data_IF_245782992867
#
_entry.id   IF_245782992867
#
_cell.length_a   1.000
_cell.length_b   1.000
_cell.length_c   1.000
_cell.angle_alpha   90.00
_cell.angle_beta   90.00
_cell.angle_gamma   90.00
#
_symmetry.space_group_name_H-M   'P 1'
#
loop_
_entity.id
_entity.type
_entity.pdbx_description
1 polymer ?
#
# COMPACT_ATOMS: atom_id res chain seq x y z
N UNK A 1 -21.36 39.68 12.05
CA UNK A 1 -20.65 39.08 13.33
C UNK A 1 -19.50 38.05 12.36
N UNK A 2 -18.44 37.95 12.13
CA UNK A 2 -17.90 37.29 11.47
C UNK A 2 -16.65 37.38 11.97
N UNK A 3 -15.86 36.36 12.61
CA UNK A 3 -14.81 35.74 13.33
C UNK A 3 -14.16 34.91 12.32
N UNK A 4 -13.06 35.67 11.80
CA UNK A 4 -11.80 35.07 11.62
C UNK A 4 -10.72 33.99 12.76
N UNK A 5 -10.76 33.12 12.38
CA UNK A 5 -9.74 32.68 13.56
C UNK A 5 -7.78 32.39 12.47
N UNK A 6 -6.90 33.13 12.85
CA UNK A 6 -5.92 33.00 12.29
C UNK A 6 -4.98 31.89 12.68
N UNK A 7 -4.89 31.01 11.26
CA UNK A 7 -4.05 29.61 11.43
C UNK A 7 -2.57 29.61 11.56
N UNK A 8 -1.90 29.77 12.64
CA UNK A 8 -0.51 29.92 12.98
C UNK A 8 0.07 29.10 12.11
N UNK A 9 0.87 29.87 11.06
CA UNK A 9 1.98 28.55 10.58
C UNK A 9 3.29 28.26 10.89
N UNK A 10 3.79 27.08 11.52
CA UNK A 10 4.16 26.84 12.78
C UNK A 10 5.70 26.39 11.86
N UNK A 11 6.67 27.45 11.73
CA UNK A 11 8.06 27.46 11.41
C UNK A 11 9.28 26.73 11.17
N UNK A 12 8.66 25.90 12.70
CA UNK A 12 9.94 24.60 12.82
C UNK A 12 9.82 23.43 11.39
N UNK A 13 8.21 23.38 11.53
CA UNK A 13 8.39 22.14 10.04
C UNK A 13 9.39 22.25 8.78
N UNK A 14 9.46 23.94 8.48
CA UNK A 14 10.48 24.03 7.16
C UNK A 14 11.38 23.88 7.38
N UNK A 15 12.04 24.21 8.84
CA UNK A 15 13.33 23.88 9.24
C UNK A 15 13.93 22.42 9.24
N UNK A 16 12.87 21.64 9.35
CA UNK A 16 13.21 20.13 9.94
C UNK A 16 13.43 19.66 8.31
N UNK A 17 12.78 20.18 6.95
CA UNK A 17 12.39 19.46 5.87
C UNK A 17 14.07 20.22 5.06
N UNK A 18 14.34 21.31 5.57
CA UNK A 18 15.32 22.29 4.92
C UNK A 18 16.79 21.25 5.44
N UNK A 19 16.87 21.31 6.45
CA UNK A 19 18.34 20.46 7.05
C UNK A 19 18.46 18.94 7.09
N UNK A 20 16.82 18.53 6.88
CA UNK A 20 16.87 16.98 6.34
C UNK A 20 17.52 16.79 4.90
N UNK A 21 17.26 17.51 4.04
CA UNK A 21 17.33 17.32 2.28
C UNK A 21 19.33 17.76 2.36
N UNK A 22 19.54 18.87 3.17
CA UNK A 22 20.90 18.79 3.41
C UNK A 22 21.82 17.72 3.56
N UNK A 23 21.57 17.23 5.11
CA UNK A 23 21.94 15.69 5.69
C UNK A 23 22.01 14.83 4.90
N UNK A 24 20.72 14.87 3.75
CA UNK A 24 20.15 13.45 2.80
C UNK A 24 21.74 13.38 1.95
N UNK A 25 21.68 14.31 1.43
CA UNK A 25 22.50 14.57 -0.42
C UNK A 25 24.17 13.88 0.36
N UNK A 26 24.96 14.40 1.68
CA UNK A 26 26.22 14.24 2.14
C UNK A 26 26.56 12.60 2.89
N UNK A 27 25.22 12.14 2.75
CA UNK A 27 25.60 10.89 2.99
C UNK A 27 25.39 9.98 2.19
N UNK A 28 25.39 9.96 0.87
CA UNK A 28 24.92 9.00 -0.37
C UNK A 28 25.64 8.11 -0.69
N UNK A 29 27.34 8.85 -0.48
CA UNK A 29 28.08 7.65 -1.06
C UNK A 29 29.05 6.39 -0.58
N UNK A 30 28.85 6.65 0.85
CA UNK A 30 29.61 6.03 2.04
C UNK A 30 28.81 5.06 2.38
N UNK A 31 27.51 5.35 2.20
CA UNK A 31 26.43 4.07 3.07
C UNK A 31 26.60 2.70 1.73
N UNK A 32 26.32 3.51 0.38
CA UNK A 32 26.02 3.03 -0.56
C UNK A 32 27.45 1.83 -0.77
N UNK A 33 28.70 2.69 -0.70
CA UNK A 33 30.62 2.17 -0.59
C UNK A 33 30.47 1.05 0.43
N UNK A 34 30.02 1.17 1.81
CA UNK A 34 29.61 0.33 2.78
C UNK A 34 28.63 -1.28 2.65
N UNK A 35 27.41 -0.59 1.54
CA UNK A 35 26.55 -2.26 1.48
C UNK A 35 27.74 -2.95 0.40
N UNK A 36 28.25 -2.49 -0.30
CA UNK A 36 28.92 -2.84 -1.96
C UNK A 36 30.23 -3.32 -1.11
N UNK A 37 30.77 -3.06 -0.05
CA UNK A 37 31.78 -3.88 0.84
C UNK A 37 31.46 -5.05 1.62
N UNK A 38 29.70 -4.97 1.84
CA UNK A 38 29.25 -6.17 2.55
C UNK A 38 28.49 -7.30 1.62
N UNK A 39 29.50 -7.20 -0.07
CA UNK A 39 29.23 -8.39 -0.92
C UNK A 39 27.83 -8.07 -1.71
N UNK A 40 27.30 -7.12 -1.53
CA UNK A 40 25.92 -6.24 -2.88
C UNK A 40 26.72 -6.19 -3.97
N UNK A 41 26.22 -7.12 -5.05
CA UNK A 41 26.72 -7.19 -6.70
C UNK A 41 26.89 -5.47 -7.34
N UNK A 42 25.63 -4.73 -6.99
CA UNK A 42 25.46 -4.26 -7.66
C UNK A 42 25.25 -2.84 -7.11
N UNK A 43 25.78 -1.60 -7.85
CA UNK A 43 25.30 0.04 -7.00
C UNK A 43 23.76 -0.13 -7.17
N UNK A 44 22.89 -0.66 -7.98
CA UNK A 44 21.47 -0.19 -8.16
C UNK A 44 20.81 -0.97 -6.80
N UNK A 45 21.05 -2.20 -6.62
CA UNK A 45 20.46 -3.05 -5.33
C UNK A 45 21.46 -2.48 -4.02
N UNK A 46 22.55 -1.58 -4.10
CA UNK A 46 22.88 -1.06 -2.78
C UNK A 46 21.68 0.44 -2.68
N UNK A 47 21.56 1.07 -3.79
CA UNK A 47 20.68 2.29 -3.26
C UNK A 47 19.48 1.95 -3.48
N UNK A 48 18.66 0.39 -3.56
CA UNK A 48 17.66 0.04 -3.44
C UNK A 48 17.72 -0.43 -1.80
N UNK A 49 18.56 -0.96 -1.41
CA UNK A 49 18.58 -1.26 0.27
C UNK A 49 18.26 -0.60 1.39
N UNK A 50 19.34 0.97 1.15
CA UNK A 50 19.46 2.12 1.32
C UNK A 50 18.12 2.73 1.30
N UNK A 51 16.91 2.76 -0.07
CA UNK A 51 15.82 3.04 -0.03
C UNK A 51 14.73 2.50 0.92
N UNK A 52 15.03 1.43 1.08
CA UNK A 52 14.60 0.69 2.06
C UNK A 52 14.58 1.23 3.26
N UNK A 53 15.69 0.87 3.27
CA UNK A 53 16.31 1.31 4.98
C UNK A 53 15.99 2.62 5.59
N UNK A 54 15.96 3.79 4.72
CA UNK A 54 15.70 4.94 4.86
C UNK A 54 13.94 5.05 5.54
N UNK A 55 13.20 4.65 4.61
CA UNK A 55 11.87 4.37 4.85
C UNK A 55 11.78 3.26 5.88
N UNK A 56 12.46 2.30 6.55
CA UNK A 56 11.70 1.57 7.66
C UNK A 56 12.37 2.45 8.63
N UNK A 57 13.09 3.45 8.47
CA UNK A 57 13.85 3.96 9.92
C UNK A 57 12.71 5.68 10.20
N UNK A 58 12.53 6.03 8.94
CA UNK A 58 11.96 7.95 9.05
C UNK A 58 10.26 7.48 8.89
N UNK A 59 9.81 6.67 7.99
CA UNK A 59 8.58 6.17 7.71
C UNK A 59 8.24 5.83 8.63
N UNK A 60 8.01 4.37 8.48
CA UNK A 60 7.45 3.03 9.50
C UNK A 60 8.43 3.14 10.70
N UNK A 61 9.27 3.83 11.02
CA UNK A 61 9.77 3.89 12.76
C UNK A 61 10.10 2.84 13.05
N UNK A 62 10.57 1.67 12.27
CA UNK A 62 10.86 -0.19 13.15
C UNK A 62 12.36 0.42 13.56
N UNK A 63 12.61 -1.06 14.82
CA UNK A 63 13.45 -0.86 15.66
C UNK A 63 14.74 -1.49 15.12
N UNK A 64 15.68 -1.61 15.94
CA UNK A 64 17.24 -2.97 15.18
C UNK A 64 17.41 -3.01 13.44
N UNK A 65 16.73 -1.75 12.67
CA UNK A 65 17.16 -2.03 11.31
C UNK A 65 18.49 -2.44 10.70
N UNK A 66 18.94 -3.41 10.59
CA UNK A 66 19.96 -3.86 10.04
C UNK A 66 20.11 -4.92 8.83
N UNK A 67 20.94 -4.24 8.56
CA UNK A 67 21.23 -5.09 6.64
C UNK A 67 22.50 -6.53 6.74
N UNK A 68 21.72 -7.46 5.73
CA UNK A 68 22.82 -8.37 5.61
C UNK A 68 22.96 -8.68 3.95
N UNK A 69 24.04 -9.42 3.69
CA UNK A 69 24.21 -10.05 2.62
C UNK A 69 24.02 -11.70 2.81
N UNK A 70 23.87 -12.58 2.08
CA UNK A 70 23.58 -13.78 2.20
C UNK A 70 24.06 -14.82 0.70
N UNK A 71 25.43 -14.97 1.30
CA UNK A 71 25.83 -15.68 0.32
C UNK A 71 25.28 -16.55 -0.92
N UNK A 72 24.86 -17.57 -0.25
CA UNK A 72 23.66 -19.52 -0.63
C UNK A 72 23.00 -18.33 -1.48
N UNK A 73 22.13 -17.57 -1.14
CA UNK A 73 20.91 -16.67 -2.24
C UNK A 73 21.65 -16.04 -2.75
N UNK A 74 22.89 -15.01 -2.82
CA UNK A 74 23.09 -14.33 -3.40
C UNK A 74 22.54 -12.80 -3.40
N UNK A 75 21.61 -12.93 -1.81
CA UNK A 75 20.31 -11.85 -2.13
C UNK A 75 20.61 -11.17 -0.99
N UNK A 76 20.66 -10.02 -0.70
CA UNK A 76 20.67 -8.53 0.28
C UNK A 76 19.36 -8.58 0.97
N UNK A 77 18.97 -8.56 1.96
CA UNK A 77 17.77 -8.55 2.69
C UNK A 77 18.55 -7.23 4.02
N UNK A 78 17.29 -6.64 4.59
CA UNK A 78 17.40 -6.29 6.26
C UNK A 78 16.44 -6.81 6.63
N UNK A 79 17.24 -6.68 8.32
CA UNK A 79 16.18 -7.45 9.21
C UNK A 79 15.74 -6.27 10.20
N UNK A 80 14.49 -6.25 9.79
CA UNK A 80 13.91 -5.12 11.39
C UNK A 80 12.42 -5.50 12.27
N UNK A 81 12.83 -5.20 13.42
CA UNK A 81 11.51 -5.37 14.52
C UNK A 81 10.74 -4.02 14.29
N UNK A 82 9.02 -4.54 13.99
CA UNK A 82 8.19 -3.78 14.01
C UNK A 82 7.75 -3.38 14.92
N UNK A 83 7.83 -3.69 16.73
CA UNK A 83 7.94 -3.50 17.61
C UNK A 83 9.92 -4.12 18.50
N UNK A 84 9.89 -2.95 19.36
CA UNK A 84 11.06 -3.69 20.40
C UNK A 84 11.35 -4.92 20.67
N UNK A 85 10.55 -5.61 21.03
CA UNK A 85 10.48 -6.69 21.82
C UNK A 85 9.74 -7.85 20.75
N UNK A 86 9.68 -7.75 19.18
CA UNK A 86 9.86 -8.16 18.73
C UNK A 86 10.75 -9.18 17.93
N UNK A 87 9.76 -10.47 17.15
CA UNK A 87 10.98 -11.44 16.42
C UNK A 87 11.05 -9.74 15.52
N UNK A 88 12.26 -10.11 14.63
CA UNK A 88 12.91 -8.93 13.56
C UNK A 88 11.84 -10.38 12.78
N UNK A 89 11.95 -8.81 11.34
CA UNK A 89 11.11 -9.31 9.90
C UNK A 89 12.29 -9.20 8.99
N UNK A 90 12.10 -9.98 7.79
CA UNK A 90 13.07 -9.92 6.66
C UNK A 90 12.24 -9.03 5.97
N UNK A 91 13.35 -7.83 5.75
CA UNK A 91 12.49 -7.10 4.20
C UNK A 91 13.94 -7.04 2.92
N UNK A 92 13.01 -8.02 1.91
CA UNK A 92 13.76 -8.33 0.49
C UNK A 92 13.41 -6.92 -0.58
N UNK A 93 14.60 -6.12 -0.63
CA UNK A 93 14.64 -5.27 -1.81
C UNK A 93 14.63 -6.13 -3.32
N UNK A 94 13.08 -5.66 -4.01
CA UNK A 94 12.50 -6.22 -5.33
C UNK A 94 12.51 -4.68 -6.24
N UNK A 95 13.02 -4.68 -7.36
CA UNK A 95 12.82 -3.65 -8.29
C UNK A 95 11.39 -3.97 -8.80
N UNK A 96 10.48 -3.13 -9.21
CA UNK A 96 8.92 -3.43 -9.51
C UNK A 96 9.15 -4.14 -11.41
N UNK A 97 9.93 -3.58 -11.68
CA UNK A 97 10.59 -4.08 -13.51
C UNK A 97 10.94 -5.65 -13.36
N UNK A 98 11.59 -6.09 -12.13
CA UNK A 98 12.04 -7.34 -11.94
C UNK A 98 10.68 -8.41 -12.29
N UNK A 99 11.41 -9.74 -13.17
CA UNK A 99 10.56 -10.71 -12.91
C UNK A 99 10.49 -11.53 -11.94
N UNK A 100 9.51 -12.06 -11.29
CA UNK A 100 9.58 -12.49 -9.67
C UNK A 100 9.55 -13.87 -10.23
N UNK A 101 10.20 -15.09 -9.98
CA UNK A 101 9.86 -16.39 -9.96
C UNK A 101 9.08 -17.05 -8.82
N UNK A 102 8.03 -17.85 -9.38
CA UNK A 102 7.70 -18.65 -8.12
C UNK A 102 8.68 -19.37 -7.58
N UNK A 103 9.88 -20.22 -8.28
CA UNK A 103 10.98 -20.72 -7.76
C UNK A 103 11.35 -19.96 -6.57
N UNK A 104 11.91 -18.78 -7.18
CA UNK A 104 12.23 -17.94 -6.08
C UNK A 104 12.09 -17.57 -4.76
N UNK A 105 10.55 -17.08 -4.81
CA UNK A 105 10.03 -16.73 -3.43
C UNK A 105 10.66 -17.96 -2.84
N UNK A 106 9.92 -19.17 -3.18
CA UNK A 106 9.80 -20.67 -2.47
C UNK A 106 11.56 -20.32 -1.82
N UNK A 107 12.72 -19.98 -2.70
CA UNK A 107 13.83 -20.29 -2.32
C UNK A 107 13.91 -19.13 -1.31
N UNK A 108 13.23 -18.17 -1.27
CA UNK A 108 13.23 -17.04 -0.05
C UNK A 108 12.24 -17.13 0.74
N UNK A 109 11.45 -18.22 1.35
CA UNK A 109 10.96 -18.79 1.82
C UNK A 109 11.88 -19.90 3.23
N UNK A 110 12.70 -20.14 2.30
CA UNK A 110 13.76 -21.21 2.75
C UNK A 110 14.48 -20.39 4.03
N UNK A 111 14.74 -19.00 3.75
CA UNK A 111 15.64 -18.51 4.65
C UNK A 111 15.26 -18.68 5.93
N UNK A 112 13.40 -18.58 5.99
CA UNK A 112 12.70 -18.44 7.57
C UNK A 112 12.40 -19.80 7.68
N UNK A 113 13.33 -20.97 7.39
CA UNK A 113 12.68 -22.24 8.01
C UNK A 113 13.58 -23.04 9.89
N UNK A 114 13.79 -22.04 10.09
CA UNK A 114 14.61 -22.21 11.68
C UNK A 114 13.29 -21.09 12.48
N UNK A 115 12.45 -20.61 11.47
CA UNK A 115 11.46 -19.64 12.15
C UNK A 115 11.92 -18.77 13.24
N UNK A 116 12.94 -18.48 13.22
CA UNK A 116 14.14 -17.10 13.09
C UNK A 116 13.34 -15.51 13.40
N UNK A 117 12.62 -15.52 12.03
CA UNK A 117 12.17 -14.30 11.53
C UNK A 117 10.61 -14.29 11.56
N UNK A 118 9.48 -12.86 12.17
CA UNK A 118 8.20 -13.18 12.26
C UNK A 118 7.73 -13.45 11.20
N UNK A 119 8.61 -12.74 9.87
CA UNK A 119 7.70 -13.02 8.83
C UNK A 119 8.73 -12.57 7.63
N UNK A 120 8.59 -12.81 6.25
CA UNK A 120 9.32 -12.14 5.21
C UNK A 120 8.63 -11.12 4.36
N UNK A 121 8.95 -10.00 3.63
CA UNK A 121 8.49 -9.43 3.29
C UNK A 121 8.99 -8.90 1.45
N UNK A 122 8.48 -8.78 0.52
CA UNK A 122 9.39 -8.62 -0.17
C UNK A 122 8.81 -6.81 -0.76
N UNK A 123 10.05 -6.26 -0.75
CA UNK A 123 9.89 -4.76 -0.58
C UNK A 123 10.05 -3.79 -1.99
N UNK A 124 8.88 -3.71 -3.02
CA UNK A 124 9.00 -3.70 -3.97
C UNK A 124 8.67 -2.06 -4.55
N UNK A 125 10.36 -1.27 -5.12
CA UNK A 125 10.72 -0.50 -5.25
C UNK A 125 10.64 0.29 -6.37
N UNK A 126 9.82 1.03 -6.60
CA UNK A 126 9.44 1.77 -7.95
C UNK A 126 10.24 2.66 -8.51
N UNK A 127 10.30 3.20 -9.93
CA UNK A 127 11.25 4.31 -10.29
C UNK A 127 11.23 5.50 -9.68
N UNK A 128 9.99 6.06 -8.81
CA UNK A 128 9.32 7.35 -8.14
C UNK A 128 10.02 7.19 -6.80
N UNK A 129 10.93 6.54 -6.54
CA UNK A 129 10.95 5.94 -5.09
C UNK A 129 10.04 5.55 -4.30
N UNK A 130 8.77 4.71 -4.89
CA UNK A 130 7.80 4.92 -3.83
C UNK A 130 8.50 3.12 -3.43
N UNK A 131 8.08 2.50 -2.47
CA UNK A 131 8.02 1.46 -1.78
C UNK A 131 6.84 1.02 -1.38
N UNK A 132 6.40 -0.85 -1.64
CA UNK A 132 5.79 -1.28 -1.42
C UNK A 132 5.64 -2.54 -1.10
N UNK A 133 5.05 -2.63 0.38
CA UNK A 133 5.62 -4.40 1.08
C UNK A 133 4.63 -5.29 0.98
N UNK A 134 5.29 -6.50 0.65
CA UNK A 134 4.08 -7.72 0.59
C UNK A 134 4.55 -8.56 1.41
N UNK A 135 3.79 -9.12 2.40
CA UNK A 135 4.27 -10.13 3.16
C UNK A 135 3.98 -11.22 2.14
N UNK A 136 4.92 -11.83 2.17
CA UNK A 136 4.90 -13.36 1.78
C UNK A 136 5.16 -14.88 2.94
N UNK A 137 4.09 -15.65 2.74
CA UNK A 137 3.70 -16.61 3.75
C UNK A 137 4.05 -18.51 2.95
N UNK A 138 4.07 -19.01 3.72
CA UNK A 138 4.17 -20.78 3.37
C UNK A 138 2.42 -21.09 3.41
N UNK A 139 1.95 -21.54 2.39
CA UNK A 139 0.44 -21.76 2.35
C UNK A 139 -0.47 -20.90 2.41
N UNK A 140 -1.88 -20.87 2.26
CA UNK A 140 -3.01 -19.87 2.31
C UNK A 140 -3.30 -19.44 3.14
N UNK A 141 -3.34 -18.66 3.81
CA UNK A 141 -3.94 -17.98 4.32
C UNK A 141 -5.15 -17.30 4.80
N UNK A 142 -6.46 -17.57 5.54
CA UNK A 142 -7.57 -17.01 5.53
C UNK A 142 -7.53 -15.64 5.22
N UNK A 143 -8.07 -14.54 4.59
CA UNK A 143 -8.26 -13.25 4.16
C UNK A 143 -8.71 -13.18 5.92
N UNK A 144 -8.07 -12.04 5.76
CA UNK A 144 -8.57 -10.80 7.22
C UNK A 144 -10.13 -10.72 6.68
N UNK A 145 -10.94 -10.32 7.84
CA UNK A 145 -12.17 -9.77 7.72
C UNK A 145 -12.18 -8.23 7.76
N UNK A 146 -11.54 -7.74 7.41
CA UNK A 146 -11.46 -6.12 7.07
C UNK A 146 -11.43 -5.69 5.73
N UNK A 147 -11.34 -6.71 4.81
CA UNK A 147 -11.73 -6.46 3.36
C UNK A 147 -12.85 -7.12 3.12
N UNK A 148 -13.65 -7.95 4.32
CA UNK A 148 -15.05 -8.49 3.91
C UNK A 148 -15.74 -7.57 4.70
N UNK A 149 -15.78 -6.77 5.37
CA UNK A 149 -16.49 -5.88 6.07
C UNK A 149 -16.87 -5.02 5.17
N UNK A 150 -15.85 -4.07 4.45
CA UNK A 150 -16.18 -3.07 3.53
C UNK A 150 -16.65 -3.85 2.35
N UNK A 151 -16.43 -4.87 2.17
CA UNK A 151 -17.35 -5.81 0.73
C UNK A 151 -18.74 -6.04 1.16
N UNK A 152 -19.24 -6.55 2.20
CA UNK A 152 -20.42 -6.90 2.46
C UNK A 152 -21.08 -5.22 2.76
N UNK A 153 -20.75 -4.31 3.74
CA UNK A 153 -21.44 -3.29 3.97
C UNK A 153 -21.83 -2.39 2.24
N UNK A 154 -20.71 -2.70 1.13
CA UNK A 154 -21.31 -1.76 -0.17
C UNK A 154 -22.15 -2.48 -0.61
N UNK A 155 -22.40 -4.41 -0.34
CA UNK A 155 -23.04 -4.87 -0.64
C UNK A 155 -25.00 -4.46 -0.40
N UNK A 156 -24.65 -4.32 1.22
CA UNK A 156 -25.66 -4.27 1.93
C UNK A 156 -26.77 -2.66 1.38
N UNK A 157 -25.85 -1.29 1.49
CA UNK A 157 -25.67 -0.04 0.79
C UNK A 157 -26.74 0.21 -0.48
N UNK A 158 -25.94 -0.67 -0.97
CA UNK A 158 -27.02 -0.95 -2.57
C UNK A 158 -27.40 -1.39 -3.05
N UNK A 159 -27.83 -2.55 -1.88
CA UNK A 159 -29.47 -3.58 -1.39
C UNK A 159 -30.52 -2.70 -1.18
N UNK A 160 -30.20 -1.72 -0.04
CA UNK A 160 -30.64 -1.23 0.59
C UNK A 160 -31.22 -0.05 -0.57
N UNK A 161 -30.71 0.64 -0.97
CA UNK A 161 -30.87 1.91 -2.23
C UNK A 161 -31.73 1.49 -3.21
N UNK A 162 -31.57 0.12 -3.62
CA UNK A 162 -32.59 -0.51 -5.03
C UNK A 162 -33.43 -1.12 -4.53
N UNK A 163 -33.94 -1.72 -2.53
CA UNK A 163 -35.09 -1.80 -2.10
C UNK A 163 -36.05 -0.53 -2.12
N UNK A 164 -35.17 0.71 -2.01
CA UNK A 164 -36.02 2.11 -1.42
C UNK A 164 -36.20 2.38 -2.81
N UNK A 165 -35.59 2.61 -4.01
CA UNK A 165 -35.73 3.09 -5.51
C UNK A 165 -36.80 1.98 -6.28
N UNK A 166 -37.38 1.03 -5.57
CA UNK A 166 -38.48 -0.22 -6.37
C UNK A 166 -39.50 -0.50 -5.47
N UNK A 167 -39.69 0.67 -4.48
CA UNK A 167 -40.28 0.34 -3.37
C UNK A 167 -41.99 0.09 -3.84
N UNK A 168 -42.87 0.99 -4.63
CA UNK A 168 -43.77 1.18 -5.29
C UNK A 168 -43.78 -0.23 -6.37
N UNK A 169 -43.19 -0.31 -6.88
CA UNK A 169 -42.60 -1.53 -7.91
C UNK A 169 -43.21 -3.20 -6.78
N UNK A 170 -42.50 -3.39 -5.77
CA UNK A 170 -42.48 -4.09 -4.66
C UNK A 170 -43.95 -4.48 -4.24
N UNK A 171 -44.16 -2.64 -4.00
CA UNK A 171 -45.37 -2.86 -3.35
C UNK A 171 -46.90 -4.03 -3.92
N UNK A 172 -46.72 -3.03 -5.24
CA UNK A 172 -47.64 -3.54 -6.73
C UNK A 172 -47.61 -5.21 -6.87
N UNK A 173 -46.22 -6.06 -7.00
CA UNK A 173 -46.16 -6.88 -7.08
C UNK A 173 -46.53 -7.96 -5.77
N UNK A 174 -46.41 -7.36 -4.83
CA UNK A 174 -47.01 -8.50 -3.69
C UNK A 174 -48.58 -8.33 -3.67
N UNK A 175 -49.36 -7.28 -4.00
CA UNK A 175 -50.75 -7.10 -4.19
C UNK A 175 -51.13 -8.04 -5.12
N UNK A 176 -50.40 -8.15 -6.36
CA UNK A 176 -51.07 -8.65 -7.28
C UNK A 176 -50.36 -10.54 -7.40
N UNK A 177 -49.50 -10.75 -6.04
CA UNK A 177 -48.97 -11.71 -6.47
C UNK A 177 -48.17 -12.14 -7.22
N UNK A 178 -47.45 -11.59 -8.24
CA UNK A 178 -46.72 -11.68 -8.98
C UNK A 178 -44.93 -11.29 -8.54
N UNK A 179 -44.44 -12.72 -9.45
CA UNK A 179 -42.63 -12.69 -9.23
C UNK A 179 -42.24 -11.68 -9.72
N UNK A 180 -41.52 -10.63 -8.91
CA UNK A 180 -40.50 -9.79 -10.07
C UNK A 180 -39.12 -9.74 -9.93
N UNK A 181 -38.28 -9.72 -10.52
CA UNK A 181 -36.81 -9.19 -10.11
C UNK A 181 -36.72 -8.26 -10.58
N UNK A 182 -35.46 -7.21 -9.26
CA UNK A 182 -35.36 -5.98 -9.49
C UNK A 182 -33.75 -6.14 -10.84
N UNK A 183 -34.04 -5.24 -11.79
CA UNK A 183 -32.81 -5.12 -12.39
C UNK A 183 -31.72 -4.50 -11.79
N UNK A 184 -30.50 -5.52 -11.71
CA UNK A 184 -28.88 -4.91 -11.52
C UNK A 184 -28.37 -4.52 -12.30
N UNK A 185 -28.16 -2.87 -11.64
CA UNK A 185 -27.71 -2.15 -11.88
C UNK A 185 -26.28 -2.40 -11.85
N UNK A 186 -25.95 -2.86 -14.07
CA UNK A 186 -24.19 -2.82 -13.87
C UNK A 186 -24.00 -1.30 -13.51
N UNK A 187 -22.91 -0.94 -12.89
CA UNK A 187 -22.00 -0.12 -12.92
C UNK A 187 -21.10 0.30 -14.41
N UNK A 188 -21.49 0.75 -15.29
CA UNK A 188 -21.07 0.86 -16.96
C UNK A 188 -19.91 2.32 -16.16
N UNK A 189 -19.02 2.12 -16.66
CA UNK A 189 -17.89 2.72 -17.08
C UNK A 189 -18.19 3.03 -18.10
N UNK A 190 -17.57 4.90 -18.37
CA UNK A 190 -18.15 6.04 -19.37
C UNK A 190 -19.39 6.32 -19.63
N UNK A 191 -19.76 7.84 -19.88
CA UNK A 191 -18.92 8.94 -20.45
C UNK A 191 -18.87 10.07 -19.92
N UNK A 192 -17.60 10.66 -19.93
CA UNK A 192 -17.31 11.75 -20.90
C UNK A 192 -18.36 12.64 -20.97
N UNK A 193 -18.22 13.50 -20.89
CA UNK A 193 -18.41 15.29 -21.34
C UNK A 193 -18.48 15.54 -22.33
N UNK A 194 -19.51 16.12 -22.88
CA UNK A 194 -20.02 17.27 -24.30
C UNK A 194 -21.93 17.06 -24.37
N UNK A 195 -22.31 18.36 -24.49
CA UNK A 195 -22.37 19.82 -24.36
C UNK A 195 -23.55 20.15 -25.37
N UNK A 196 -23.80 21.49 -24.77
CA UNK A 196 -25.15 22.14 -25.54
C UNK A 196 -26.27 21.61 -25.14
N UNK A 197 -27.36 22.67 -24.80
CA UNK A 197 -27.90 23.72 -24.83
C UNK A 197 -29.22 24.04 -25.07
N UNK A 198 -30.08 25.48 -24.51
CA UNK A 198 -31.23 26.13 -24.94
C UNK A 198 -32.47 25.32 -23.94
N UNK A 199 -33.07 25.72 -22.91
CA UNK A 199 -33.64 27.11 -22.82
C UNK A 199 -35.25 26.89 -22.91
N UNK A 200 -35.66 27.14 -21.80
CA UNK A 200 -37.20 28.32 -21.52
C UNK A 200 -38.26 27.80 -20.66
N UNK A 201 -38.29 28.57 -19.73
CA UNK A 201 -39.74 29.32 -19.47
C UNK A 201 -40.88 28.69 -19.10
N UNK A 202 -41.32 29.25 -17.22
CA UNK A 202 -42.77 29.40 -17.14
C UNK A 202 -42.81 29.79 -15.91
N UNK A 203 -42.89 31.05 -15.41
CA UNK A 203 -43.64 31.79 -15.23
C UNK A 203 -44.73 32.02 -13.82
N UNK A 204 -44.93 32.57 -13.08
CA UNK A 204 -45.51 33.24 -11.43
C UNK A 204 -46.71 32.85 -11.65
#
# INVERSE_FOLDING_TARGET
MSYIVPVEFNLNFLFDILSTNIFFILMDDQFIADILSQGCPTKREAAMVKQIYLELCEVKRYWDVEYFFHDGHKTTYLKAKIKKCDKPSLFIPKHVSDKNSFIEMMKLLELNNEGEFSGIYLAFINPDSTCVYYQISEGLVKPKEITSKHLTRNKQETLDFNLRKHRNLLQQSALYGIPITLPEQTMDKETASTSSCKNENIKE
#
